data_IF_887712367489
#
_entry.id   IF_887712367489
#
_cell.length_a   1.000
_cell.length_b   1.000
_cell.length_c   1.000
_cell.angle_alpha   90.00
_cell.angle_beta   90.00
_cell.angle_gamma   90.00
#
_symmetry.space_group_name_H-M   'P 1'
#
loop_
_entity.id
_entity.type
_entity.pdbx_description
1 polymer ?
#
# COMPACT_ATOMS: atom_id res chain seq x y z
N UNK A 1 38.50 -14.38 30.50
CA UNK A 1 38.48 -12.67 30.93
C UNK A 1 38.10 -12.47 32.16
N UNK A 2 38.55 -11.57 32.63
CA UNK A 2 38.73 -11.33 34.14
C UNK A 2 37.36 -10.81 34.36
N UNK A 3 36.73 -11.59 35.75
CA UNK A 3 35.17 -11.01 36.29
C UNK A 3 35.00 -9.18 35.79
N UNK A 4 36.25 -8.15 36.41
CA UNK A 4 36.29 -7.06 36.10
C UNK A 4 36.04 -6.30 34.73
N UNK A 5 36.22 -7.34 33.94
CA UNK A 5 36.09 -6.89 32.19
C UNK A 5 35.04 -7.05 31.92
N UNK A 6 34.02 -8.63 32.68
CA UNK A 6 32.47 -8.60 32.22
C UNK A 6 31.48 -8.06 32.61
N UNK A 7 32.03 -7.73 34.72
CA UNK A 7 31.35 -6.16 35.11
C UNK A 7 31.34 -4.84 34.04
N UNK A 8 32.57 -4.59 33.65
CA UNK A 8 32.61 -3.36 32.85
C UNK A 8 31.86 -3.56 31.41
N UNK A 9 31.88 -4.63 30.86
CA UNK A 9 30.95 -4.72 28.92
C UNK A 9 29.36 -4.39 29.99
N UNK A 10 29.20 -5.21 30.79
CA UNK A 10 27.76 -4.96 31.21
C UNK A 10 27.06 -3.64 32.03
N UNK A 11 28.29 -2.92 32.36
CA UNK A 11 27.85 -1.34 32.89
C UNK A 11 27.67 -0.92 31.27
N UNK A 12 28.69 -0.80 30.06
CA UNK A 12 28.49 -0.16 29.39
C UNK A 12 27.00 -0.53 28.71
N UNK A 13 26.72 -1.69 28.44
CA UNK A 13 25.32 -2.64 27.67
C UNK A 13 24.04 -1.68 28.63
N UNK A 14 24.21 -1.88 29.95
CA UNK A 14 23.29 -1.43 30.76
C UNK A 14 23.11 -0.01 30.33
N UNK A 15 24.56 1.01 30.25
CA UNK A 15 24.15 2.36 29.89
C UNK A 15 23.97 2.25 28.41
N UNK A 16 24.06 2.36 27.81
CA UNK A 16 23.33 1.95 26.33
C UNK A 16 22.22 1.65 26.01
N UNK A 17 21.67 0.67 27.08
CA UNK A 17 20.30 0.17 26.70
C UNK A 17 19.92 1.45 27.62
N UNK A 18 19.62 1.62 28.48
CA UNK A 18 19.21 3.15 29.13
C UNK A 18 19.21 4.33 28.30
N UNK A 19 20.31 4.90 27.54
CA UNK A 19 20.22 5.87 26.25
C UNK A 19 19.04 5.77 25.43
N UNK A 20 19.13 4.48 24.53
CA UNK A 20 18.10 3.78 24.24
C UNK A 20 16.79 3.73 24.59
N UNK A 21 16.38 3.00 25.72
CA UNK A 21 15.49 3.02 26.59
C UNK A 21 14.56 4.79 27.10
N UNK A 22 15.65 5.78 27.01
CA UNK A 22 15.50 6.95 27.51
C UNK A 22 15.17 7.87 25.77
N UNK A 23 15.98 7.70 24.46
CA UNK A 23 15.42 7.95 23.43
C UNK A 23 14.51 7.14 23.19
N UNK A 24 14.03 6.11 23.11
CA UNK A 24 12.73 5.54 22.78
C UNK A 24 11.58 6.17 23.16
N UNK A 25 11.48 6.51 24.51
CA UNK A 25 10.54 7.13 25.59
C UNK A 25 10.58 8.83 24.75
N UNK A 26 11.40 9.43 24.79
CA UNK A 26 11.58 9.96 23.65
C UNK A 26 10.86 10.83 22.63
N UNK A 27 10.87 9.56 21.68
CA UNK A 27 10.32 9.24 20.02
C UNK A 27 8.95 9.20 20.20
N UNK A 28 8.73 8.15 21.32
CA UNK A 28 6.98 7.32 20.91
C UNK A 28 5.70 8.76 21.56
N UNK A 29 6.74 9.60 23.00
CA UNK A 29 6.35 10.67 23.47
C UNK A 29 5.90 12.18 23.00
N UNK A 30 6.96 12.48 21.56
CA UNK A 30 7.34 13.65 20.54
C UNK A 30 6.32 13.94 20.18
N UNK A 31 5.50 14.96 20.36
CA UNK A 31 4.15 15.39 19.37
C UNK A 31 4.45 15.76 18.31
N UNK A 32 3.93 14.83 17.27
CA UNK A 32 4.11 15.19 15.48
C UNK A 32 3.18 16.12 15.77
N UNK A 33 3.38 17.65 14.77
CA UNK A 33 2.14 18.56 14.51
C UNK A 33 1.24 18.04 13.28
N UNK A 34 0.28 18.06 13.46
CA UNK A 34 -0.78 17.55 11.95
C UNK A 34 -1.51 19.40 11.95
N UNK A 35 -1.66 19.46 10.62
CA UNK A 35 -2.70 21.08 9.98
C UNK A 35 -3.76 19.67 9.38
N UNK A 36 -5.11 20.00 9.58
CA UNK A 36 -5.99 19.29 9.35
C UNK A 36 -7.14 20.33 8.65
N UNK A 37 -7.55 20.04 7.05
CA UNK A 37 -8.34 20.96 6.40
C UNK A 37 -9.52 20.27 5.83
N UNK A 38 -10.67 21.02 6.23
CA UNK A 38 -11.97 20.54 5.95
C UNK A 38 -11.90 21.37 4.09
N UNK A 39 -11.80 20.51 2.92
CA UNK A 39 -11.98 21.10 1.93
C UNK A 39 -12.59 20.42 0.60
N UNK A 40 -13.16 21.27 -0.25
CA UNK A 40 -13.25 21.11 -1.31
C UNK A 40 -12.97 21.41 -2.67
N UNK A 41 -13.44 20.74 -4.07
CA UNK A 41 -12.54 21.38 -4.87
C UNK A 41 -13.93 21.12 -5.90
N UNK A 42 -14.10 21.88 -7.15
CA UNK A 42 -15.36 21.91 -8.12
C UNK A 42 -14.29 20.91 -9.24
N UNK A 43 -13.19 20.78 -9.16
CA UNK A 43 -12.84 20.18 -10.26
C UNK A 43 -11.36 19.38 -9.73
N UNK A 44 -11.29 17.95 -9.82
CA UNK A 44 -9.97 17.11 -9.37
C UNK A 44 -8.95 17.99 -9.65
N UNK A 45 -7.64 17.79 -8.35
CA UNK A 45 -6.78 18.67 -8.24
C UNK A 45 -5.92 18.47 -7.78
N UNK A 46 -4.28 18.80 -8.26
CA UNK A 46 -3.09 18.04 -7.25
C UNK A 46 -3.20 18.83 -5.90
N UNK A 47 -2.69 18.93 -5.21
CA UNK A 47 -2.52 19.88 -4.03
C UNK A 47 -1.08 19.45 -3.49
N UNK A 48 0.17 20.18 -3.83
CA UNK A 48 1.38 20.15 -2.99
C UNK A 48 1.56 21.24 -1.50
N UNK A 49 2.24 20.40 -0.80
CA UNK A 49 2.60 21.24 0.68
C UNK A 49 3.68 21.02 0.56
N UNK A 50 4.25 22.45 0.82
CA UNK A 50 5.62 23.17 0.86
C UNK A 50 5.97 23.38 2.44
N UNK A 51 6.61 23.23 3.05
CA UNK A 51 6.69 23.76 4.16
C UNK A 51 8.34 24.00 4.54
N UNK A 52 8.78 25.42 5.08
CA UNK A 52 10.14 26.42 6.02
C UNK A 52 9.70 26.82 7.08
N UNK A 53 11.20 25.65 7.92
CA UNK A 53 11.51 26.51 9.27
C UNK A 53 11.91 27.90 9.33
N UNK A 54 12.37 29.02 8.81
CA UNK A 54 12.42 30.15 8.17
C UNK A 54 12.42 31.14 7.82
N UNK A 55 12.02 32.08 7.61
CA UNK A 55 11.60 33.19 6.65
C UNK A 55 12.61 33.50 5.15
N UNK A 56 14.05 32.85 5.95
CA UNK A 56 14.92 33.08 4.92
C UNK A 56 14.76 31.58 4.59
N UNK A 57 14.79 30.40 4.65
CA UNK A 57 15.00 29.17 4.46
C UNK A 57 14.13 28.71 3.23
N UNK A 58 14.89 27.86 2.62
CA UNK A 58 13.90 27.32 1.31
C UNK A 58 13.03 26.01 1.38
N UNK A 59 12.20 26.10 1.29
CA UNK A 59 11.49 25.56 1.29
C UNK A 59 11.97 23.68 0.87
N UNK A 60 10.72 22.55 1.67
CA UNK A 60 10.90 21.15 1.71
C UNK A 60 11.43 20.78 0.02
N UNK A 61 12.83 19.88 0.38
CA UNK A 61 12.76 19.82 -1.29
C UNK A 61 12.34 19.07 -1.81
N UNK A 62 11.22 18.07 -1.23
CA UNK A 62 10.14 16.95 -1.33
C UNK A 62 8.73 16.87 -0.87
N UNK A 63 7.81 18.43 -1.69
CA UNK A 63 6.69 18.74 -1.26
C UNK A 63 5.51 17.05 -1.36
N UNK A 64 4.85 17.04 -0.08
CA UNK A 64 4.03 15.97 -0.03
C UNK A 64 2.80 16.24 -1.18
N UNK A 65 2.89 15.40 -1.90
CA UNK A 65 1.59 15.63 -2.89
C UNK A 65 0.19 14.61 -2.43
N UNK A 66 -0.78 15.46 -2.62
CA UNK A 66 -2.52 15.06 -2.23
C UNK A 66 -3.20 15.39 -3.75
N UNK A 67 -3.99 14.04 -3.76
CA UNK A 67 -4.91 15.02 -5.03
C UNK A 67 -6.33 14.63 -4.21
N UNK A 68 -6.74 15.69 -4.81
CA UNK A 68 -8.24 16.19 -4.19
C UNK A 68 -9.27 16.45 -5.57
N UNK A 69 -10.25 14.92 -4.99
CA UNK A 69 -11.20 14.97 -6.46
C UNK A 69 -12.58 15.55 -6.12
N UNK A 70 -12.52 15.97 -7.28
CA UNK A 70 -13.78 16.92 -7.59
C UNK A 70 -15.21 16.24 -6.60
N UNK A 71 -15.72 17.12 -5.73
CA UNK A 71 -16.67 16.74 -5.11
C UNK A 71 -17.70 17.69 -4.71
N UNK A 72 -18.90 17.04 -3.85
CA UNK A 72 -19.93 18.49 -3.72
C UNK A 72 -20.23 18.25 -2.08
N UNK A 73 -19.27 17.47 -1.61
CA UNK A 73 -19.42 17.38 0.07
C UNK A 73 -17.62 18.07 0.18
N UNK A 74 -17.32 18.17 1.69
CA UNK A 74 -15.99 18.75 2.29
C UNK A 74 -15.23 17.47 2.67
N UNK A 75 -14.19 17.29 1.90
CA UNK A 75 -13.64 16.01 2.84
C UNK A 75 -12.06 16.75 3.38
N UNK A 76 -11.71 15.55 4.24
CA UNK A 76 -10.50 16.10 5.43
C UNK A 76 -9.38 15.80 5.01
N UNK A 77 -8.87 16.84 4.86
CA UNK A 77 -7.27 16.51 4.29
C UNK A 77 -6.06 16.63 5.53
N UNK A 78 -4.93 15.54 5.49
CA UNK A 78 -3.91 16.13 6.60
C UNK A 78 -2.77 16.44 5.99
N UNK A 79 -1.76 17.11 6.32
CA UNK A 79 -1.23 18.19 5.67
C UNK A 79 -0.60 17.57 6.78
N UNK A 80 0.89 17.29 5.91
CA UNK A 80 2.06 16.13 6.58
C UNK A 80 2.89 17.48 7.12
N UNK A 81 3.34 17.67 8.13
CA UNK A 81 4.01 18.86 8.57
C UNK A 81 5.17 17.86 9.91
N UNK A 82 6.15 17.56 9.63
CA UNK A 82 6.78 16.98 9.96
C UNK A 82 7.79 16.81 11.44
N UNK A 83 7.97 18.20 11.45
CA UNK A 83 8.29 18.70 12.93
C UNK A 83 7.64 20.28 13.15
N UNK A 84 7.90 20.47 14.51
CA UNK A 84 6.91 21.88 14.72
C UNK A 84 7.73 23.41 14.15
N UNK A 85 8.87 23.44 13.98
CA UNK A 85 9.58 24.52 12.90
C UNK A 85 9.26 24.69 11.44
N UNK A 86 8.48 23.89 11.07
CA UNK A 86 7.70 23.40 9.69
C UNK A 86 6.49 24.38 10.03
N UNK A 87 6.16 24.32 10.82
CA UNK A 87 4.45 25.24 11.05
C UNK A 87 4.96 26.73 10.70
N UNK A 88 6.11 27.21 10.91
CA UNK A 88 6.26 28.66 10.59
C UNK A 88 5.85 29.34 9.35
N UNK A 89 6.03 28.66 8.46
CA UNK A 89 5.38 29.34 7.03
C UNK A 89 4.89 27.67 6.45
N UNK A 90 3.92 27.34 6.38
CA UNK A 90 3.56 26.29 5.45
C UNK A 90 2.72 26.92 3.93
N UNK A 91 2.88 26.51 2.92
CA UNK A 91 2.25 26.99 1.67
C UNK A 91 1.73 25.62 1.00
N UNK A 92 0.61 25.72 0.54
CA UNK A 92 -0.26 25.10 -0.23
C UNK A 92 -0.53 25.53 -1.73
N UNK A 93 0.26 24.72 -2.94
CA UNK A 93 0.16 24.70 -4.05
C UNK A 93 -0.69 24.09 -4.89
N UNK A 94 -1.37 24.74 -5.60
CA UNK A 94 -2.68 24.18 -6.12
C UNK A 94 -2.17 23.70 -7.67
N UNK A 95 -2.63 22.53 -8.12
CA UNK A 95 -2.11 22.68 -9.89
C UNK A 95 -2.88 23.86 -10.54
N UNK A 96 -2.07 24.00 -11.68
CA UNK A 96 -2.00 25.19 -12.65
C UNK A 96 -3.15 25.08 -13.62
N UNK A 97 -4.35 25.15 -13.13
CA UNK A 97 -5.51 24.77 -13.92
C UNK A 97 -6.14 25.79 -13.58
N UNK A 98 -7.67 26.63 -13.91
CA UNK A 98 -8.65 27.09 -12.90
C UNK A 98 -9.68 26.25 -12.50
N UNK A 99 -9.89 26.24 -11.12
CA UNK A 99 -10.16 25.62 -10.32
C UNK A 99 -10.87 26.49 -9.04
N UNK A 100 -12.27 26.27 -8.58
CA UNK A 100 -12.72 27.24 -7.55
C UNK A 100 -12.35 25.95 -6.59
N UNK A 101 -11.96 26.38 -5.22
CA UNK A 101 -11.31 25.48 -3.72
C UNK A 101 -12.07 26.46 -2.72
N UNK A 102 -12.99 25.70 -2.17
CA UNK A 102 -13.60 25.73 -1.03
C UNK A 102 -13.04 25.57 0.36
N UNK A 103 -13.05 25.95 1.61
CA UNK A 103 -12.44 25.23 2.68
C UNK A 103 -13.46 26.20 3.63
N UNK A 104 -13.89 24.78 4.60
CA UNK A 104 -14.47 25.18 5.25
C UNK A 104 -13.90 25.33 7.01
N UNK A 105 -12.97 24.67 7.17
CA UNK A 105 -12.29 24.80 8.46
C UNK A 105 -10.80 24.44 8.58
N UNK A 106 -10.02 24.57 9.35
CA UNK A 106 -8.64 24.75 9.77
C UNK A 106 -8.39 23.93 11.00
N UNK A 107 -8.10 22.87 11.18
CA UNK A 107 -8.07 22.22 12.91
C UNK A 107 -6.13 22.33 12.79
N UNK A 108 -5.73 22.76 13.81
CA UNK A 108 -4.60 22.44 14.02
C UNK A 108 -4.48 21.36 15.43
N UNK A 109 -3.67 20.21 15.02
CA UNK A 109 -3.44 18.92 15.59
C UNK A 109 -2.92 18.55 16.29
N UNK A 110 -2.50 18.03 17.58
CA UNK A 110 -1.19 17.81 18.02
C UNK A 110 -1.68 15.93 17.85
N UNK A 111 -0.38 15.25 17.96
CA UNK A 111 -0.38 13.48 18.23
C UNK A 111 0.86 13.17 19.28
N UNK A 112 0.32 13.09 20.10
CA UNK A 112 1.05 12.75 21.70
C UNK A 112 1.34 11.66 21.88
N UNK A 113 2.02 10.30 21.42
CA UNK A 113 1.97 8.94 21.60
C UNK A 113 0.52 7.96 20.61
N UNK A 114 -0.08 8.97 19.69
CA UNK A 114 -0.77 8.32 18.47
C UNK A 114 -2.14 8.83 18.74
N UNK A 115 -2.36 9.60 20.18
CA UNK A 115 -3.69 10.33 20.40
C UNK A 115 -3.58 11.77 19.76
N UNK A 116 -4.98 12.07 18.86
CA UNK A 116 -4.96 13.21 17.97
C UNK A 116 -5.54 14.00 18.93
N UNK A 117 -5.25 15.49 19.55
CA UNK A 117 -5.56 16.67 20.22
C UNK A 117 -6.02 17.54 19.66
N UNK A 118 -6.84 18.23 19.72
CA UNK A 118 -7.24 19.54 18.97
C UNK A 118 -6.92 20.53 19.34
N UNK A 119 -5.56 21.71 19.43
CA UNK A 119 -4.93 22.97 19.74
C UNK A 119 -5.81 23.93 19.43
N UNK A 120 -6.67 24.05 18.17
CA UNK A 120 -7.08 25.29 17.96
C UNK A 120 -7.80 25.01 16.16
N UNK A 121 -9.06 25.33 15.98
CA UNK A 121 -9.98 25.44 14.97
C UNK A 121 -10.38 26.81 14.68
N UNK A 122 -10.31 26.81 13.25
CA UNK A 122 -10.31 28.04 12.66
C UNK A 122 -11.74 27.83 11.33
N UNK A 123 -13.06 28.39 11.32
CA UNK A 123 -13.96 28.06 11.02
C UNK A 123 -14.28 29.64 9.83
N UNK A 124 -14.77 29.22 8.58
CA UNK A 124 -14.76 30.16 7.61
C UNK A 124 -13.99 31.17 7.60
N UNK A 125 -14.35 32.25 7.34
CA UNK A 125 -13.75 33.70 7.39
C UNK A 125 -12.29 33.95 8.76
N UNK A 126 -12.32 32.84 10.08
CA UNK A 126 -11.45 32.88 10.68
C UNK A 126 -10.22 32.54 10.31
N UNK A 127 -10.45 31.68 8.85
CA UNK A 127 -9.34 31.39 8.54
C UNK A 127 -7.71 32.56 7.96
N UNK A 128 -8.77 33.76 8.39
CA UNK A 128 -7.77 34.59 7.33
C UNK A 128 -7.01 35.40 8.43
N UNK A 129 -7.21 35.00 10.03
CA UNK A 129 -6.32 35.10 10.68
C UNK A 129 -4.59 34.13 10.50
N UNK A 130 -4.52 33.16 10.14
CA UNK A 130 -3.50 32.13 9.91
C UNK A 130 -3.13 32.15 8.53
N UNK A 131 -3.72 32.97 7.43
CA UNK A 131 -3.50 33.05 6.21
C UNK A 131 -2.34 34.78 5.96
N UNK A 132 -1.66 34.00 5.13
CA UNK A 132 -0.37 34.92 5.09
C UNK A 132 -0.75 36.20 4.08
N UNK A 133 -0.80 35.27 2.74
CA UNK A 133 -0.92 35.97 1.57
C UNK A 133 -1.46 34.79 0.53
N UNK A 134 -2.58 35.29 -0.46
CA UNK A 134 -2.96 34.35 -1.76
C UNK A 134 -1.84 35.07 -2.91
N UNK A 135 -1.64 34.03 -4.18
CA UNK A 135 -0.50 34.07 -4.92
C UNK A 135 -1.62 33.55 -6.39
N UNK A 136 -2.07 34.42 -6.97
CA UNK A 136 -2.92 33.81 -8.00
C UNK A 136 -4.14 33.24 -7.80
N UNK A 137 -4.54 33.51 -6.65
CA UNK A 137 -5.94 32.94 -6.06
C UNK A 137 -6.62 34.33 -5.65
N UNK A 138 -7.99 34.76 -6.22
CA UNK A 138 -9.28 35.09 -6.10
C UNK A 138 -10.41 35.27 -5.37
N UNK A 139 -10.29 35.87 -4.12
CA UNK A 139 -11.27 35.81 -2.87
C UNK A 139 -12.59 35.72 -3.37
N UNK A 140 -13.52 34.80 -3.94
CA UNK A 140 -14.97 35.14 -4.07
C UNK A 140 -16.08 35.57 -3.03
N UNK A 141 -15.66 34.81 -1.88
CA UNK A 141 -16.73 34.61 -0.73
C UNK A 141 -15.90 34.46 0.48
N UNK A 142 -16.28 35.12 1.36
CA UNK A 142 -15.96 34.64 2.54
C UNK A 142 -17.09 34.96 3.64
N UNK A 143 -17.45 33.71 4.81
CA UNK A 143 -18.46 33.99 5.72
C UNK A 143 -18.26 32.68 6.43
N UNK A 144 -19.04 32.96 7.81
CA UNK A 144 -18.56 32.09 8.90
C UNK A 144 -18.81 30.44 8.52
N UNK A 145 -18.95 30.22 7.18
CA UNK A 145 -19.09 28.86 7.20
C UNK A 145 -18.54 28.38 6.17
N UNK A 146 -17.38 29.24 5.35
CA UNK A 146 -16.87 28.63 4.54
C UNK A 146 -15.47 30.18 3.65
N UNK A 147 -14.88 29.70 3.14
CA UNK A 147 -13.90 30.51 2.63
C UNK A 147 -14.02 30.07 1.06
N UNK A 148 -14.25 30.93 0.17
CA UNK A 148 -14.41 30.17 -1.63
C UNK A 148 -13.68 31.67 -2.50
N UNK A 149 -12.06 30.15 -2.93
CA UNK A 149 -11.50 30.92 -3.63
C UNK A 149 -10.55 30.31 -4.91
N UNK A 150 -10.96 31.11 -6.40
CA UNK A 150 -10.75 30.87 -7.32
C UNK A 150 -9.07 30.91 -7.71
N UNK A 151 -8.69 29.64 -8.06
CA UNK A 151 -7.53 29.59 -8.77
C UNK A 151 -7.02 29.56 -9.72
N UNK A 152 -5.96 30.75 -10.07
CA UNK A 152 -5.81 31.09 -11.58
C UNK A 152 -4.54 29.66 -12.14
N UNK A 153 -4.88 29.97 -13.33
CA UNK A 153 -3.79 28.79 -14.37
C UNK A 153 -2.23 29.21 -14.44
N UNK A 154 -1.92 30.05 -12.86
CA UNK A 154 -0.25 29.68 -13.24
C UNK A 154 0.18 30.47 -11.84
N UNK A 155 0.75 28.75 -11.52
CA UNK A 155 1.10 29.30 -10.12
C UNK A 155 0.47 29.98 -8.54
N UNK A 156 -1.17 29.13 -8.57
CA UNK A 156 -2.22 29.04 -7.54
C UNK A 156 -1.59 28.88 -6.71
N UNK A 157 -1.57 29.26 -5.25
CA UNK A 157 -0.87 29.13 -4.19
C UNK A 157 -1.37 29.93 -2.54
N UNK A 158 -1.63 29.59 -1.79
CA UNK A 158 -2.01 30.06 -0.31
C UNK A 158 -0.65 30.07 0.85
N UNK A 159 -0.24 30.77 1.50
CA UNK A 159 0.74 30.67 2.45
C UNK A 159 -0.15 30.92 3.87
N UNK A 160 0.92 30.35 4.83
CA UNK A 160 -0.32 30.25 6.66
C UNK A 160 1.11 30.47 6.74
N UNK A 161 0.63 31.71 7.99
CA UNK A 161 1.91 32.22 8.48
C UNK A 161 2.01 31.82 9.91
N UNK A 162 3.08 32.16 10.86
CA UNK A 162 3.66 31.83 11.91
C UNK A 162 2.62 31.76 13.42
N UNK A 163 1.37 32.07 13.11
CA UNK A 163 0.50 32.21 14.52
C UNK A 163 0.47 30.47 14.04
N UNK A 164 0.53 29.48 13.39
CA UNK A 164 0.87 28.39 13.49
C UNK A 164 1.41 27.47 14.48
N UNK A 165 2.84 28.09 14.27
CA UNK A 165 4.10 27.75 15.52
C UNK A 165 3.64 28.28 16.59
N UNK A 166 3.10 29.46 17.00
CA UNK A 166 3.21 30.38 17.98
C UNK A 166 2.01 29.65 18.72
N UNK A 167 0.60 29.21 18.28
CA UNK A 167 -0.36 28.65 19.08
C UNK A 167 0.12 27.12 19.01
N UNK A 168 0.61 26.53 18.26
CA UNK A 168 1.38 25.05 18.53
C UNK A 168 2.73 24.81 19.94
N UNK A 169 3.43 26.06 19.96
CA UNK A 169 4.37 26.04 20.89
C UNK A 169 3.94 26.39 22.24
N UNK A 170 3.21 26.92 22.41
CA UNK A 170 2.16 27.66 23.81
C UNK A 170 1.14 26.27 23.95
N UNK A 171 1.17 25.66 23.47
CA UNK A 171 0.35 24.05 24.28
C UNK A 171 1.18 22.94 24.23
N UNK A 172 2.61 23.14 23.69
CA UNK A 172 3.27 22.11 24.01
C UNK A 172 3.85 22.18 25.05
N UNK A 173 3.91 22.60 25.91
CA UNK A 173 4.72 23.05 27.20
C UNK A 173 3.76 22.41 28.34
N UNK A 174 2.73 22.67 28.05
CA UNK A 174 1.48 22.17 29.08
C UNK A 174 1.77 20.79 29.58
N UNK A 175 1.39 19.75 29.09
CA UNK A 175 1.41 18.39 28.89
C UNK A 175 2.54 18.06 28.63
N UNK A 176 3.80 17.83 27.79
CA UNK A 176 4.90 17.37 27.77
C UNK A 176 5.54 16.61 28.98
N UNK A 177 5.21 14.87 29.29
CA UNK A 177 6.24 14.14 30.30
C UNK A 177 7.67 15.03 30.53
N UNK A 178 7.24 15.53 31.97
CA UNK A 178 8.27 16.18 32.74
C UNK A 178 9.92 15.21 32.48
N UNK A 179 10.72 16.25 32.39
CA UNK A 179 12.20 15.31 32.02
C UNK A 179 12.53 14.21 32.98
N UNK A 180 12.06 14.56 34.33
CA UNK A 180 12.68 13.41 35.31
C UNK A 180 11.52 11.91 34.85
N UNK A 181 10.43 12.39 34.81
CA UNK A 181 9.05 11.01 34.51
C UNK A 181 10.21 10.51 33.53
N UNK A 182 10.65 10.73 32.41
CA UNK A 182 11.38 10.62 30.93
C UNK A 182 12.49 9.42 31.61
N UNK A 183 13.19 10.28 32.34
CA UNK A 183 14.20 9.50 32.81
C UNK A 183 13.67 8.11 33.87
N UNK A 184 12.82 8.42 34.80
CA UNK A 184 12.47 7.35 35.26
C UNK A 184 11.80 6.00 34.56
N UNK A 185 10.90 6.58 33.46
CA UNK A 185 10.45 5.39 32.60
C UNK A 185 11.67 5.14 32.12
N UNK A 186 12.74 5.36 31.65
CA UNK A 186 13.82 4.69 30.80
C UNK A 186 14.31 3.77 31.86
N UNK A 187 14.52 4.30 33.23
CA UNK A 187 15.01 3.89 34.33
C UNK A 187 14.21 1.81 34.38
N UNK A 188 12.82 2.11 34.18
CA UNK A 188 12.03 0.96 34.31
C UNK A 188 12.12 0.56 33.11
N UNK A 189 11.97 0.79 32.12
CA UNK A 189 11.70 0.00 31.07
C UNK A 189 13.30 -0.53 30.69
N UNK A 190 14.64 -0.02 31.01
CA UNK A 190 15.88 -0.92 30.52
C UNK A 190 15.84 -1.91 32.09
N UNK A 191 15.36 -1.95 33.02
CA UNK A 191 15.43 -2.86 34.06
C UNK A 191 14.79 -4.14 33.95
N UNK A 192 13.21 -3.98 33.67
CA UNK A 192 12.58 -4.86 32.71
C UNK A 192 13.24 -5.93 31.74
N UNK A 193 14.43 -4.89 30.42
CA UNK A 193 14.30 -5.51 29.69
C UNK A 193 15.76 -6.81 30.46
N UNK A 194 16.83 -6.14 31.24
CA UNK A 194 17.58 -6.67 31.99
C UNK A 194 17.36 -7.74 32.69
N UNK A 195 16.14 -7.79 33.09
CA UNK A 195 15.26 -9.31 34.21
C UNK A 195 14.97 -10.00 33.11
N UNK A 196 14.44 -9.71 31.92
CA UNK A 196 14.23 -10.55 30.90
C UNK A 196 14.94 -11.19 30.01
N UNK A 197 15.84 -10.79 30.23
CA UNK A 197 16.75 -11.01 28.97
C UNK A 197 18.61 -11.27 29.88
N UNK A 198 18.32 -11.49 31.65
CA UNK A 198 18.96 -12.18 31.91
C UNK A 198 20.25 -13.09 31.65
N UNK A 199 19.23 -14.27 30.96
CA UNK A 199 20.30 -15.40 30.68
C UNK A 199 20.95 -14.84 29.30
N UNK A 200 20.75 -14.33 28.55
CA UNK A 200 21.37 -13.64 27.56
C UNK A 200 22.73 -12.89 27.64
N UNK A 201 22.82 -12.12 29.49
CA UNK A 201 23.76 -11.35 29.72
C UNK A 201 24.66 -12.36 30.60
N UNK A 202 24.03 -13.26 30.51
CA UNK A 202 25.26 -14.15 31.77
C UNK A 202 26.63 -14.40 31.26
N UNK A 203 27.53 -14.46 32.10
CA UNK A 203 28.98 -15.18 31.56
C UNK A 203 29.20 -16.36 30.31
N UNK A 204 28.01 -17.52 31.05
CA UNK A 204 27.53 -18.41 30.05
C UNK A 204 26.93 -18.27 29.28
N UNK A 205 26.49 -17.18 28.69
CA UNK A 205 25.49 -16.68 27.41
C UNK A 205 26.39 -17.57 26.05
N UNK A 206 27.05 -17.29 25.71
CA UNK A 206 28.11 -18.06 24.60
C UNK A 206 28.03 -19.38 24.72
N UNK A 207 28.05 -19.98 25.64
CA UNK A 207 28.41 -21.53 26.26
C UNK A 207 27.07 -21.77 25.88
N UNK A 208 25.90 -21.51 26.57
CA UNK A 208 24.80 -21.54 26.32
C UNK A 208 23.89 -21.29 24.65
N UNK A 209 24.46 -20.90 24.04
CA UNK A 209 24.19 -20.58 22.53
C UNK A 209 24.78 -21.44 21.94
N UNK A 210 26.24 -21.85 22.23
CA UNK A 210 26.99 -23.21 21.64
C UNK A 210 26.24 -24.11 21.87
N UNK A 211 26.01 -24.62 22.98
CA UNK A 211 25.18 -25.64 23.64
C UNK A 211 23.93 -25.68 22.76
N UNK A 212 23.28 -24.73 22.74
CA UNK A 212 21.81 -25.02 22.07
C UNK A 212 22.03 -25.09 20.74
N UNK A 213 23.11 -25.18 20.24
CA UNK A 213 23.52 -25.06 18.52
C UNK A 213 23.70 -26.48 18.27
N UNK A 214 24.81 -27.31 19.45
CA UNK A 214 25.13 -28.30 19.49
C UNK A 214 23.90 -29.69 20.21
N UNK A 215 23.27 -29.30 20.45
CA UNK A 215 21.80 -29.30 20.72
C UNK A 215 20.70 -29.48 19.31
N UNK A 216 20.69 -29.11 18.31
CA UNK A 216 20.29 -29.50 17.44
C UNK A 216 19.21 -28.37 16.84
N UNK A 217 19.80 -26.64 18.13
CA UNK A 217 18.36 -26.08 18.27
C UNK A 217 18.77 -24.82 17.22
N UNK A 218 19.73 -24.96 16.01
CA UNK A 218 20.03 -23.78 15.18
C UNK A 218 19.20 -23.34 14.48
N UNK A 219 17.90 -24.20 14.31
CA UNK A 219 16.69 -23.79 13.75
C UNK A 219 15.84 -23.20 14.21
N UNK A 220 15.73 -22.93 15.37
CA UNK A 220 15.33 -22.71 16.46
C UNK A 220 15.42 -21.09 16.59
N UNK A 221 17.41 -21.04 16.76
CA UNK A 221 18.19 -19.58 16.68
C UNK A 221 18.04 -18.67 15.53
N UNK A 222 17.68 -19.81 14.39
CA UNK A 222 17.80 -18.64 13.39
C UNK A 222 16.11 -18.32 12.79
N UNK A 223 15.04 -18.93 13.22
CA UNK A 223 14.24 -18.87 13.06
C UNK A 223 13.74 -17.37 14.15
N UNK A 224 14.18 -17.84 15.56
CA UNK A 224 14.08 -16.64 15.96
C UNK A 224 14.79 -14.96 15.53
N UNK A 225 16.05 -15.67 14.67
CA UNK A 225 16.70 -14.17 14.68
C UNK A 225 15.98 -14.36 13.68
N UNK A 226 15.53 -14.69 12.63
CA UNK A 226 14.81 -13.71 11.59
C UNK A 226 13.59 -13.23 11.76
N UNK A 227 12.60 -13.66 12.70
CA UNK A 227 11.55 -12.81 13.83
C UNK A 227 12.06 -11.47 14.14
N UNK A 228 13.38 -12.04 14.94
CA UNK A 228 13.65 -10.17 15.57
C UNK A 228 13.98 -9.44 14.37
N UNK A 229 14.95 -9.59 13.37
CA UNK A 229 15.30 -9.41 12.18
C UNK A 229 13.88 -8.29 11.63
N UNK A 230 12.95 -8.77 11.35
CA UNK A 230 11.72 -8.46 10.67
C UNK A 230 11.43 -7.65 11.67
N UNK A 231 11.17 -7.80 13.02
CA UNK A 231 10.48 -6.76 14.23
C UNK A 231 11.40 -5.79 14.08
N UNK A 232 12.18 -5.61 14.03
CA UNK A 232 13.31 -4.71 14.17
C UNK A 232 13.54 -3.71 12.76
N UNK A 233 12.95 -4.69 11.69
CA UNK A 233 13.28 -3.70 10.32
C UNK A 233 12.06 -3.16 10.24
N UNK A 234 10.83 -3.80 10.88
CA UNK A 234 9.40 -2.55 10.65
C UNK A 234 9.33 -1.63 11.69
N UNK A 235 10.36 -1.38 12.45
CA UNK A 235 10.07 -0.16 13.04
C UNK A 235 11.00 0.48 13.23
N UNK A 236 11.98 0.58 12.26
CA UNK A 236 12.94 1.12 11.85
C UNK A 236 13.24 1.63 10.52
N UNK A 237 12.72 0.82 9.78
CA UNK A 237 12.85 0.95 7.56
C UNK A 237 14.28 0.77 7.71
N UNK A 238 15.13 0.03 7.95
CA UNK A 238 16.96 0.44 8.10
C UNK A 238 17.13 -0.46 6.76
N UNK A 239 16.32 -1.09 6.42
CA UNK A 239 16.84 -2.11 5.05
C UNK A 239 15.49 -2.02 4.48
N UNK A 240 15.49 -1.40 2.88
CA UNK A 240 14.23 -1.41 1.64
C UNK A 240 14.01 -3.40 1.55
N UNK A 241 12.70 -3.12 1.20
CA UNK A 241 12.47 -4.72 0.84
C UNK A 241 12.23 -4.38 -0.65
N UNK A 242 12.34 -5.93 -1.44
CA UNK A 242 12.05 -5.69 -2.78
C UNK A 242 10.56 -5.26 -3.39
N UNK A 243 10.91 -3.88 -4.33
CA UNK A 243 9.54 -3.24 -4.96
C UNK A 243 9.07 -4.20 -5.33
N UNK A 244 7.21 -3.91 -4.52
CA UNK A 244 6.11 -4.61 -5.15
C UNK A 244 5.49 -4.24 -6.05
N UNK A 245 5.27 -4.83 -7.75
CA UNK A 245 4.44 -4.52 -8.58
C UNK A 245 3.44 -4.83 -8.89
N UNK A 246 2.36 -4.92 -7.61
CA UNK A 246 0.90 -5.25 -7.77
C UNK A 246 0.61 -3.34 -7.69
N UNK A 247 -0.32 -3.43 -8.82
CA UNK A 247 -0.42 -1.89 -8.95
C UNK A 247 -2.40 -1.82 -8.00
N UNK A 248 -1.95 -1.64 -6.36
CA UNK A 248 -2.87 -2.03 -5.63
C UNK A 248 -2.21 -0.66 -4.09
N UNK A 249 -3.02 -0.28 -3.68
CA UNK A 249 -3.35 0.52 -3.05
C UNK A 249 -2.96 0.11 -1.59
N UNK A 250 -1.88 0.29 -0.53
CA UNK A 250 -1.38 -0.42 0.37
C UNK A 250 -2.29 0.25 1.48
N UNK A 251 -2.76 -0.49 2.66
CA UNK A 251 -3.51 0.17 3.38
C UNK A 251 -2.82 0.69 4.31
N UNK A 252 -3.12 2.24 4.60
CA UNK A 252 -2.57 2.90 5.46
C UNK A 252 -2.59 2.71 6.96
N UNK A 253 -1.84 3.42 8.10
CA UNK A 253 -1.98 2.94 9.40
C UNK A 253 -3.07 3.34 10.02
N UNK A 254 -3.75 2.39 10.69
CA UNK A 254 -5.01 3.03 11.45
C UNK A 254 -4.90 4.24 12.69
N UNK A 255 -5.12 4.39 13.44
CA UNK A 255 -5.24 5.77 14.45
C UNK A 255 -6.13 5.08 15.47
N UNK A 256 -5.91 4.63 16.61
CA UNK A 256 -6.57 3.97 17.68
C UNK A 256 -7.31 5.35 18.36
N UNK A 257 -8.50 5.39 18.32
CA UNK A 257 -9.59 5.70 18.44
C UNK A 257 -10.95 5.10 19.95
N UNK A 258 -11.25 5.95 20.69
CA UNK A 258 -12.64 5.38 21.39
C UNK A 258 -13.82 4.35 20.50
N UNK A 259 -13.78 5.34 19.65
CA UNK A 259 -15.53 5.00 18.65
C UNK A 259 -14.84 3.82 17.63
N UNK A 260 -14.05 3.73 17.24
CA UNK A 260 -13.05 2.45 16.17
C UNK A 260 -12.34 1.60 17.44
N UNK A 261 -12.86 1.49 17.98
CA UNK A 261 -12.25 0.56 18.91
C UNK A 261 -12.39 -1.17 18.57
N UNK A 262 -13.38 -1.53 18.18
CA UNK A 262 -14.29 -2.91 17.75
C UNK A 262 -13.48 -2.81 16.41
N UNK A 263 -13.43 -2.11 15.56
CA UNK A 263 -12.97 -2.25 14.41
C UNK A 263 -11.10 -2.10 14.43
N UNK A 264 -10.28 -1.29 15.21
CA UNK A 264 -8.95 -0.90 15.30
C UNK A 264 -8.42 -2.51 14.92
N UNK A 265 -8.61 -3.69 15.76
CA UNK A 265 -7.78 -4.70 15.31
C UNK A 265 -7.90 -5.67 13.75
N UNK A 266 -9.19 -4.74 12.94
CA UNK A 266 -9.56 -5.49 11.37
C UNK A 266 -8.95 -4.69 10.68
N UNK A 267 -8.64 -3.54 10.99
CA UNK A 267 -7.75 -2.42 10.33
C UNK A 267 -6.26 -2.42 10.31
N UNK A 268 -5.93 -2.63 11.30
CA UNK A 268 -4.49 -2.78 12.38
C UNK A 268 -4.38 -3.80 11.47
N UNK A 269 -4.90 -5.55 11.34
CA UNK A 269 -4.65 -6.41 10.57
C UNK A 269 -4.00 -6.44 9.44
N UNK A 270 -4.94 -5.45 8.98
CA UNK A 270 -5.09 -4.88 7.15
C UNK A 270 -3.49 -4.08 6.80
N UNK A 271 -3.58 -3.60 7.72
CA UNK A 271 -2.10 -2.63 7.22
C UNK A 271 -0.92 -3.43 7.96
N UNK A 272 -0.87 -3.90 8.77
CA UNK A 272 -0.32 -5.30 9.32
C UNK A 272 0.22 -6.12 8.05
N UNK A 273 -0.74 -6.57 7.26
CA UNK A 273 -0.72 -7.63 6.15
C UNK A 273 -0.12 -6.62 5.38
N UNK A 274 -0.34 -5.59 4.61
CA UNK A 274 0.55 -4.90 3.58
C UNK A 274 1.53 -4.06 3.82
N UNK A 275 1.83 -3.82 5.28
CA UNK A 275 3.35 -3.24 5.40
C UNK A 275 4.38 -4.12 5.99
N UNK A 276 3.97 -5.10 6.32
CA UNK A 276 5.16 -5.94 7.18
C UNK A 276 6.19 -6.46 6.51
N UNK A 277 7.92 -5.73 6.58
CA UNK A 277 8.70 -6.08 6.33
C UNK A 277 9.00 -7.02 5.89
N UNK A 278 10.00 -7.02 4.92
CA UNK A 278 10.20 -8.28 3.68
C UNK A 278 9.50 -9.02 3.68
N UNK A 279 8.08 -8.90 3.46
CA UNK A 279 7.23 -9.71 2.70
C UNK A 279 7.19 -9.75 0.81
N UNK A 280 7.86 -9.16 0.65
CA UNK A 280 7.97 -9.46 -0.89
C UNK A 280 9.52 -10.26 -1.35
N UNK A 281 10.19 -10.13 0.52
CA UNK A 281 11.73 -11.21 0.20
C UNK A 281 11.07 -12.48 0.15
N UNK A 282 10.09 -12.49 1.48
CA UNK A 282 10.30 -14.05 1.81
C UNK A 282 8.73 -15.04 0.77
N UNK A 283 8.11 -13.62 0.28
CA UNK A 283 7.17 -14.16 -1.07
C UNK A 283 8.06 -14.85 -2.27
N UNK A 284 8.89 -14.05 -2.38
CA UNK A 284 10.07 -14.48 -3.21
C UNK A 284 10.83 -15.54 -2.92
N UNK A 285 11.36 -15.98 -2.16
CA UNK A 285 12.07 -16.86 -1.73
C UNK A 285 10.82 -18.18 -1.65
N UNK A 286 9.85 -18.28 -1.03
CA UNK A 286 9.18 -18.91 -1.02
C UNK A 286 8.51 -19.93 -2.20
N UNK A 287 7.86 -18.51 -3.35
CA UNK A 287 8.27 -19.03 -4.63
C UNK A 287 8.99 -20.00 -5.48
N UNK A 288 10.39 -19.25 -5.17
CA UNK A 288 11.45 -19.97 -5.62
C UNK A 288 11.97 -21.09 -5.30
N UNK A 289 11.42 -21.30 -3.83
CA UNK A 289 11.70 -22.87 -3.32
C UNK A 289 10.59 -24.14 -3.60
N UNK A 290 9.52 -23.22 -3.49
CA UNK A 290 8.19 -24.01 -3.88
C UNK A 290 8.39 -24.75 -5.92
N UNK A 291 8.98 -23.36 -6.29
CA UNK A 291 8.68 -23.78 -7.86
C UNK A 291 10.17 -24.91 -8.24
N UNK A 292 11.31 -24.52 -7.87
CA UNK A 292 12.49 -25.04 -8.17
C UNK A 292 12.89 -26.06 -7.82
N UNK A 293 12.56 -26.08 -6.30
CA UNK A 293 13.40 -27.09 -5.36
C UNK A 293 12.33 -28.15 -4.86
N UNK A 294 11.01 -28.34 -4.80
CA UNK A 294 9.77 -28.95 -5.24
C UNK A 294 8.87 -28.95 -6.25
N UNK A 295 8.86 -28.55 -7.21
CA UNK A 295 7.72 -28.34 -7.99
C UNK A 295 6.89 -28.39 -8.22
N UNK A 296 5.94 -27.19 -7.38
CA UNK A 296 5.03 -27.19 -6.95
C UNK A 296 4.69 -25.96 -6.83
N UNK A 297 3.10 -25.71 -7.20
CA UNK A 297 2.75 -24.15 -7.61
C UNK A 297 2.80 -23.47 -6.16
N UNK A 298 3.26 -21.94 -5.89
CA UNK A 298 3.28 -20.95 -4.84
C UNK A 298 2.02 -20.93 -4.09
N UNK A 299 0.88 -20.87 -4.76
CA UNK A 299 -0.41 -20.86 -4.85
C UNK A 299 -1.34 -21.57 -5.73
N UNK A 300 -1.45 -22.70 -4.77
CA UNK A 300 -2.10 -23.72 -5.02
C UNK A 300 -3.75 -23.74 -5.79
N UNK A 301 -4.36 -22.56 -5.00
CA UNK A 301 -5.38 -22.56 -5.57
C UNK A 301 -5.51 -21.70 -6.22
N UNK A 302 -4.73 -20.56 -6.64
CA UNK A 302 -4.70 -19.81 -7.78
C UNK A 302 -4.16 -20.11 -9.10
N UNK A 303 -3.11 -21.02 -8.83
CA UNK A 303 -2.10 -21.24 -9.77
C UNK A 303 -1.48 -22.91 -10.25
N UNK A 304 -1.79 -23.38 -11.28
CA UNK A 304 -1.72 -24.28 -11.94
C UNK A 304 0.13 -24.34 -12.23
N UNK A 305 0.81 -25.08 -11.45
CA UNK A 305 1.90 -25.37 -12.35
C UNK A 305 2.40 -26.23 -13.73
N UNK A 306 2.30 -25.94 -14.62
CA UNK A 306 2.64 -26.37 -15.80
C UNK A 306 4.02 -27.27 -16.06
N UNK A 307 3.76 -27.76 -16.98
CA UNK A 307 5.43 -27.93 -17.53
C UNK A 307 6.57 -27.01 -18.18
N UNK A 308 7.49 -27.40 -18.10
CA UNK A 308 9.05 -26.14 -18.32
C UNK A 308 9.09 -24.72 -17.76
N UNK A 309 8.11 -24.75 -16.20
CA UNK A 309 8.01 -23.83 -15.32
C UNK A 309 7.03 -22.84 -15.93
N UNK A 310 6.08 -23.18 -16.78
CA UNK A 310 4.73 -22.24 -17.45
C UNK A 310 3.85 -22.57 -16.00
N UNK A 311 3.25 -21.54 -15.39
CA UNK A 311 2.18 -21.50 -15.08
C UNK A 311 0.53 -20.93 -15.37
N UNK A 312 -0.46 -21.46 -15.10
CA UNK A 312 -1.59 -21.35 -15.51
C UNK A 312 -2.48 -20.84 -14.45
N UNK A 313 -3.67 -20.56 -14.84
CA UNK A 313 -4.51 -19.70 -14.01
C UNK A 313 -5.70 -21.55 -13.46
N UNK A 314 -5.66 -21.77 -12.13
CA UNK A 314 -6.69 -22.66 -11.53
C UNK A 314 -7.60 -22.21 -11.50
N UNK A 315 -8.69 -21.25 -11.38
CA UNK A 315 -9.77 -20.64 -11.43
C UNK A 315 -10.75 -21.75 -11.64
N UNK A 316 -11.90 -22.24 -11.13
CA UNK A 316 -12.53 -23.57 -10.98
C UNK A 316 -13.19 -23.42 -13.02
N UNK A 317 -13.82 -21.87 -13.46
CA UNK A 317 -14.08 -21.62 -14.23
C UNK A 317 -13.61 -21.58 -15.80
N UNK A 318 -12.50 -21.55 -15.27
CA UNK A 318 -11.07 -21.44 -16.39
C UNK A 318 -10.46 -22.81 -16.97
N UNK A 319 -10.31 -23.78 -15.77
CA UNK A 319 -9.93 -25.14 -15.81
C UNK A 319 -11.34 -26.06 -16.51
N UNK A 320 -12.56 -25.68 -16.05
CA UNK A 320 -13.54 -26.47 -16.47
C UNK A 320 -14.05 -26.10 -17.94
N UNK A 321 -13.97 -24.67 -18.37
CA UNK A 321 -13.58 -24.88 -19.48
C UNK A 321 -12.58 -25.16 -20.56
N UNK A 322 -11.55 -24.85 -20.08
CA UNK A 322 -10.65 -25.99 -20.86
C UNK A 322 -10.94 -27.27 -20.72
N UNK A 323 -11.26 -27.82 -19.99
CA UNK A 323 -11.49 -29.52 -19.90
C UNK A 323 -13.04 -29.84 -20.20
N UNK A 324 -13.34 -28.83 -21.16
CA UNK A 324 -14.61 -28.76 -21.92
C UNK A 324 -15.70 -29.80 -20.93
N UNK A 325 -15.78 -29.20 -19.43
CA UNK A 325 -16.40 -29.58 -18.39
C UNK A 325 -17.72 -28.86 -17.94
N UNK A 326 -17.91 -27.82 -18.68
CA UNK A 326 -18.90 -26.79 -18.03
C UNK A 326 -20.44 -27.45 -18.97
N UNK A 327 -21.01 -27.63 -18.20
CA UNK A 327 -22.61 -28.09 -18.63
C UNK A 327 -23.37 -27.14 -19.36
N UNK A 328 -23.99 -27.26 -20.51
CA UNK A 328 -24.79 -26.92 -21.36
C UNK A 328 -25.79 -25.76 -20.30
N UNK A 329 -25.75 -24.66 -20.46
CA UNK A 329 -26.58 -23.60 -19.74
C UNK A 329 -27.36 -23.04 -20.67
N UNK A 330 -28.87 -23.27 -20.84
CA UNK A 330 -28.92 -22.40 -22.14
C UNK A 330 -29.46 -21.22 -21.84
N UNK A 331 -29.58 -20.74 -20.34
CA UNK A 331 -30.16 -19.43 -19.80
C UNK A 331 -29.13 -18.76 -19.55
N UNK A 332 -27.66 -18.90 -19.38
CA UNK A 332 -26.76 -18.09 -19.36
C UNK A 332 -26.34 -17.70 -20.94
N UNK A 333 -27.09 -18.69 -21.78
CA UNK A 333 -25.97 -18.65 -23.36
C UNK A 333 -27.05 -17.36 -23.92
N UNK A 334 -28.34 -17.65 -23.55
CA UNK A 334 -29.18 -17.03 -23.81
C UNK A 334 -29.17 -15.11 -23.29
N UNK A 335 -29.10 -15.22 -21.66
CA UNK A 335 -28.85 -13.88 -21.34
C UNK A 335 -27.38 -13.09 -21.77
N UNK A 336 -26.74 -14.13 -22.02
CA UNK A 336 -24.91 -13.07 -22.84
C UNK A 336 -25.44 -12.95 -24.25
N UNK A 337 -26.23 -13.20 -25.06
CA UNK A 337 -26.83 -13.12 -26.51
C UNK A 337 -27.54 -12.17 -26.32
N UNK A 338 -28.47 -12.07 -25.74
CA UNK A 338 -29.47 -10.60 -25.17
C UNK A 338 -28.49 -9.33 -25.01
N UNK A 339 -27.67 -9.75 -24.01
CA UNK A 339 -26.94 -8.33 -23.76
C UNK A 339 -26.13 -7.45 -25.10
N UNK A 340 -25.38 -8.50 -25.98
CA UNK A 340 -24.47 -8.07 -26.83
C UNK A 340 -25.49 -7.70 -27.80
N UNK A 341 -26.78 -8.07 -28.31
CA UNK A 341 -27.64 -7.72 -28.85
C UNK A 341 -27.65 -6.20 -28.87
N UNK A 342 -28.25 -6.48 -27.72
CA UNK A 342 -28.84 -5.12 -27.22
C UNK A 342 -27.89 -3.59 -26.98
N UNK A 343 -26.78 -4.03 -26.72
CA UNK A 343 -25.54 -3.45 -26.84
C UNK A 343 -25.31 -3.04 -28.40
N UNK A 344 -25.01 -3.92 -29.07
CA UNK A 344 -24.90 -3.92 -30.34
C UNK A 344 -26.05 -2.64 -31.22
N UNK A 345 -27.68 -3.11 -31.04
CA UNK A 345 -28.69 -2.10 -31.65
C UNK A 345 -28.10 -0.96 -30.82
N UNK A 346 -28.15 -0.68 -29.68
CA UNK A 346 -27.81 0.79 -29.02
C UNK A 346 -27.12 1.41 -30.07
N UNK A 347 -25.73 0.95 -30.17
CA UNK A 347 -24.72 1.63 -30.72
C UNK A 347 -25.14 1.69 -32.81
N UNK A 348 -25.56 0.56 -32.95
CA UNK A 348 -26.37 0.67 -34.25
C UNK A 348 -27.29 1.61 -34.73
N UNK A 349 -28.25 2.42 -34.09
CA UNK A 349 -28.97 3.34 -34.29
C UNK A 349 -27.97 4.57 -33.94
N UNK A 350 -26.51 5.03 -33.62
CA UNK A 350 -26.05 5.76 -33.70
C UNK A 350 -25.01 5.88 -34.72
N UNK A 351 -25.00 4.65 -35.49
CA UNK A 351 -24.03 4.66 -36.70
C UNK A 351 -22.78 4.30 -36.09
N UNK A 352 -22.63 3.33 -35.32
CA UNK A 352 -21.41 3.10 -34.27
C UNK A 352 -20.84 1.70 -34.93
N UNK A 353 -20.26 1.28 -35.33
CA UNK A 353 -19.76 -0.25 -35.68
C UNK A 353 -19.34 -0.77 -34.12
N UNK A 354 -19.67 -2.05 -34.28
CA UNK A 354 -19.68 -3.14 -33.08
C UNK A 354 -19.17 -4.26 -33.25
N UNK A 355 -18.21 -4.99 -32.63
CA UNK A 355 -17.61 -5.69 -32.18
C UNK A 355 -16.52 -6.55 -31.30
N UNK A 356 -16.84 -7.45 -30.81
CA UNK A 356 -16.50 -7.99 -29.79
C UNK A 356 -15.50 -8.89 -29.96
N UNK A 357 -14.19 -8.64 -29.50
CA UNK A 357 -13.55 -9.97 -29.54
C UNK A 357 -13.01 -10.51 -27.64
N UNK A 358 -13.24 -11.79 -27.93
CA UNK A 358 -12.87 -12.49 -26.87
C UNK A 358 -11.46 -13.39 -26.93
N UNK A 359 -10.39 -12.72 -25.95
CA UNK A 359 -8.93 -13.75 -26.29
C UNK A 359 -9.18 -14.63 -25.43
N UNK A 360 -8.66 -16.10 -25.82
CA UNK A 360 -8.76 -17.24 -25.27
C UNK A 360 -7.45 -16.79 -23.58
N UNK A 361 -7.96 -17.95 -22.72
CA UNK A 361 -7.03 -18.17 -21.89
C UNK A 361 -5.69 -19.19 -22.54
N UNK A 362 -4.99 -18.49 -21.84
CA UNK A 362 -3.05 -19.63 -22.13
C UNK A 362 -2.79 -20.44 -22.38
N UNK A 363 -4.15 -21.64 -21.21
CA UNK A 363 -4.34 -22.72 -21.57
C UNK A 363 -4.93 -23.14 -22.87
N UNK A 364 -5.39 -22.46 -23.39
CA UNK A 364 -5.84 -22.88 -25.02
C UNK A 364 -4.99 -22.78 -26.21
N UNK A 365 -4.34 -22.05 -25.81
CA UNK A 365 -3.11 -21.99 -26.89
C UNK A 365 -2.07 -22.36 -26.36
N UNK A 366 -1.78 -23.08 -25.24
CA UNK A 366 -0.49 -23.76 -24.88
C UNK A 366 -0.78 -25.12 -24.27
N UNK A 367 -1.61 -25.82 -24.61
CA UNK A 367 -2.95 -26.74 -23.80
C UNK A 367 -1.14 -27.95 -23.66
N UNK A 368 -0.50 -27.98 -24.34
CA UNK A 368 0.71 -28.93 -24.67
C UNK A 368 1.72 -28.68 -23.13
N UNK A 369 1.75 -27.38 -22.83
CA UNK A 369 2.34 -27.33 -21.39
C UNK A 369 1.28 -27.38 -20.00
N UNK A 370 0.12 -27.78 -20.04
CA UNK A 370 -0.34 -28.16 -18.86
C UNK A 370 0.06 -29.46 -18.55
N UNK A 371 -0.44 -29.91 -16.92
CA UNK A 371 0.24 -31.14 -16.73
C UNK A 371 -1.25 -31.96 -17.04
N UNK A 372 -0.54 -33.92 -17.25
CA UNK A 372 -0.68 -35.21 -17.92
C UNK A 372 -2.51 -34.69 -16.88
N UNK A 373 -2.86 -34.15 -15.94
CA UNK A 373 -3.93 -34.54 -14.73
C UNK A 373 -4.76 -33.98 -15.21
N UNK A 374 -4.92 -32.78 -16.22
CA UNK A 374 -5.95 -31.81 -16.93
C UNK A 374 -5.63 -31.78 -18.36
N UNK A 375 -6.75 -33.08 -18.40
CA UNK A 375 -6.94 -33.15 -20.07
C UNK A 375 -8.33 -33.18 -20.16
N UNK A 376 -8.71 -32.41 -21.54
CA UNK A 376 -9.47 -32.29 -22.59
C UNK A 376 -10.44 -33.81 -22.20
N UNK A 377 -11.69 -33.26 -21.82
CA UNK A 377 -12.42 -34.86 -22.05
C UNK A 377 -14.05 -34.60 -23.14
N UNK A 378 -13.27 -34.71 -24.14
CA UNK A 378 -14.43 -34.42 -25.36
C UNK A 378 -16.12 -35.13 -24.88
N UNK A 379 -16.90 -34.30 -25.20
CA UNK A 379 -18.21 -35.49 -25.19
C UNK A 379 -18.81 -35.11 -24.16
N UNK A 380 -18.36 -34.57 -22.83
CA UNK A 380 -18.87 -34.26 -21.50
C UNK A 380 -19.54 -32.97 -21.59
N UNK A 381 -18.90 -31.78 -21.87
CA UNK A 381 -19.63 -30.54 -22.00
C UNK A 381 -19.01 -30.21 -22.73
N UNK A 382 -18.94 -28.52 -22.87
CA UNK A 382 -19.06 -27.02 -24.05
C UNK A 382 -18.03 -26.58 -23.15
N UNK A 383 -17.02 -25.94 -24.54
CA UNK A 383 -16.54 -24.88 -24.33
C UNK A 383 -16.89 -23.02 -24.69
N UNK A 384 -17.36 -22.75 -23.12
CA UNK A 384 -18.38 -21.84 -23.41
C UNK A 384 -18.46 -20.28 -24.83
N UNK A 385 -16.88 -20.17 -25.24
CA UNK A 385 -16.69 -19.32 -26.36
C UNK A 385 -17.34 -19.91 -27.92
N UNK A 386 -17.37 -21.31 -27.63
CA UNK A 386 -17.28 -22.18 -28.76
C UNK A 386 -18.85 -21.93 -29.48
N UNK A 387 -19.57 -22.14 -27.66
CA UNK A 387 -21.19 -22.04 -27.94
C UNK A 387 -21.63 -21.22 -27.66
N UNK A 388 -21.14 -20.05 -27.53
CA UNK A 388 -21.85 -18.16 -27.50
C UNK A 388 -21.42 -18.09 -28.66
N UNK A 389 -20.13 -18.54 -30.03
CA UNK A 389 -20.08 -17.97 -31.23
C UNK A 389 -20.89 -19.01 -32.00
N UNK A 390 -21.50 -19.84 -31.59
CA UNK A 390 -22.64 -20.93 -32.92
C UNK A 390 -23.80 -20.17 -32.36
N UNK A 391 -24.19 -19.54 -30.72
CA UNK A 391 -25.51 -19.40 -30.68
C UNK A 391 -25.83 -17.97 -31.45
N UNK A 392 -24.55 -17.17 -31.65
CA UNK A 392 -24.52 -15.47 -31.97
C UNK A 392 -24.42 -15.47 -33.64
N UNK A 393 -24.19 -16.78 -34.00
CA UNK A 393 -24.35 -17.20 -35.62
C UNK A 393 -25.93 -17.51 -36.28
N UNK A 394 -26.21 -18.14 -35.18
CA UNK A 394 -27.63 -18.93 -35.28
C UNK A 394 -28.87 -17.99 -35.42
N UNK A 395 -28.41 -17.02 -34.29
CA UNK A 395 -29.73 -16.20 -33.76
C UNK A 395 -29.53 -14.65 -33.59
N UNK A 396 -28.33 -14.04 -33.98
CA UNK A 396 -28.17 -13.14 -33.67
C UNK A 396 -26.91 -12.42 -35.55
N UNK A 397 -27.07 -11.42 -35.14
CA UNK A 397 -26.02 -10.51 -36.20
C UNK A 397 -24.50 -10.13 -35.58
N UNK A 398 -24.53 -10.85 -33.81
CA UNK A 398 -23.16 -9.62 -33.55
C UNK A 398 -22.14 -10.86 -34.34
N UNK A 399 -20.81 -9.83 -34.54
CA UNK A 399 -19.69 -10.65 -34.84
C UNK A 399 -18.70 -10.82 -33.29
N UNK A 400 -18.94 -11.77 -33.05
CA UNK A 400 -17.38 -12.73 -32.07
C UNK A 400 -16.41 -12.96 -32.76
N UNK A 401 -15.38 -12.16 -32.33
CA UNK A 401 -14.07 -12.69 -33.31
C UNK A 401 -13.52 -13.17 -31.97
N UNK A 402 -12.55 -14.74 -32.42
CA UNK A 402 -11.92 -15.29 -31.49
C UNK A 402 -10.73 -15.33 -32.02
N UNK A 403 -9.84 -15.17 -31.76
CA UNK A 403 -8.33 -14.68 -32.04
C UNK A 403 -7.57 -16.34 -32.15
N UNK A 404 -7.99 -17.43 -31.07
CA UNK A 404 -7.23 -18.41 -31.04
C UNK A 404 -6.45 -18.88 -32.56
N UNK A 405 -7.50 -19.03 -33.37
CA UNK A 405 -7.01 -19.57 -34.41
C UNK A 405 -5.56 -18.80 -35.06
N UNK A 406 -5.83 -17.82 -34.98
CA UNK A 406 -4.48 -16.89 -35.25
C UNK A 406 -3.41 -16.56 -34.17
N UNK A 407 -3.61 -17.17 -33.53
CA UNK A 407 -2.19 -17.05 -32.03
C UNK A 407 -1.88 -17.89 -32.16
N UNK A 408 -2.34 -19.12 -32.53
CA UNK A 408 -1.70 -20.73 -33.34
C UNK A 408 -1.07 -20.63 -34.00
N UNK A 409 -1.19 -20.02 -34.72
CA UNK A 409 -0.36 -19.55 -36.41
C UNK A 409 0.47 -19.27 -36.17
N UNK A 410 0.46 -17.61 -35.39
CA UNK A 410 1.70 -17.01 -34.78
C UNK A 410 2.74 -17.29 -34.10
N UNK A 411 1.66 -18.28 -33.26
CA UNK A 411 2.74 -19.57 -32.43
C UNK A 411 3.75 -20.15 -33.37
N UNK A 412 3.09 -21.18 -33.98
CA UNK A 412 3.93 -21.91 -35.03
C UNK A 412 5.11 -21.06 -35.90
N UNK A 413 4.52 -19.96 -36.36
CA UNK A 413 5.77 -18.95 -36.79
C UNK A 413 7.02 -18.28 -36.08
N UNK A 414 6.61 -18.16 -34.72
CA UNK A 414 7.81 -17.88 -33.54
C UNK A 414 8.82 -18.80 -33.51
N UNK A 415 8.06 -20.23 -32.97
CA UNK A 415 8.43 -21.26 -32.87
C UNK A 415 9.83 -21.67 -34.29
N UNK A 416 9.05 -21.42 -35.49
CA UNK A 416 9.91 -21.63 -36.93
C UNK A 416 10.82 -20.40 -36.86
N UNK A 417 11.09 -19.12 -36.23
CA UNK A 417 12.35 -18.17 -36.54
C UNK A 417 12.78 -18.10 -34.83
N UNK A 418 12.56 -18.81 -33.41
CA UNK A 418 13.28 -18.56 -32.85
C UNK A 418 13.74 -20.24 -31.86
N UNK A 419 14.62 -20.46 -31.42
CA UNK A 419 14.80 -21.56 -30.41
C UNK A 419 14.14 -21.42 -28.81
N UNK A 420 13.87 -21.97 -28.51
CA UNK A 420 12.89 -21.62 -27.21
C UNK A 420 13.76 -21.13 -26.05
N UNK A 421 13.09 -20.04 -25.94
CA UNK A 421 13.59 -18.77 -25.31
C UNK A 421 13.67 -19.47 -24.15
N UNK A 422 14.75 -19.98 -22.95
CA UNK A 422 14.70 -20.38 -22.03
C UNK A 422 14.91 -19.47 -20.93
N UNK A 423 13.40 -19.81 -19.54
CA UNK A 423 12.94 -19.06 -18.85
C UNK A 423 13.69 -18.36 -18.22
N UNK A 424 14.10 -17.12 -18.97
CA UNK A 424 14.66 -15.48 -18.26
C UNK A 424 13.03 -14.38 -17.76
N UNK A 425 11.84 -14.75 -19.30
CA UNK A 425 10.86 -14.00 -19.07
C UNK A 425 9.68 -13.90 -17.77
N UNK A 426 10.01 -15.34 -17.52
CA UNK A 426 8.84 -15.81 -16.51
C UNK A 426 9.05 -15.47 -14.71
N UNK A 427 10.58 -14.81 -14.58
CA UNK A 427 10.83 -14.12 -13.51
C UNK A 427 10.16 -12.88 -13.53
N UNK A 428 9.61 -12.08 -14.71
CA UNK A 428 8.58 -10.94 -14.48
C UNK A 428 7.73 -11.11 -14.06
N UNK A 429 7.36 -12.39 -15.07
CA UNK A 429 5.63 -12.94 -14.92
C UNK A 429 5.34 -13.72 -13.60
N UNK A 430 6.63 -13.86 -13.01
CA UNK A 430 6.43 -14.36 -11.58
C UNK A 430 6.08 -12.95 -10.17
N UNK A 431 6.57 -12.02 -10.39
CA UNK A 431 5.91 -10.80 -10.17
C UNK A 431 5.18 -10.07 -10.24
N UNK A 432 4.08 -10.79 -11.21
CA UNK A 432 2.72 -10.56 -11.55
C UNK A 432 1.76 -11.34 -11.36
N UNK A 433 2.37 -12.53 -11.10
CA UNK A 433 1.30 -14.41 -10.95
C UNK A 433 1.69 -14.64 -9.30
N UNK A 434 2.38 -14.20 -8.69
CA UNK A 434 2.37 -14.42 -7.09
C UNK A 434 1.43 -13.69 -6.05
N UNK A 435 1.19 -12.63 -6.74
CA UNK A 435 0.20 -11.37 -6.04
C UNK A 435 -0.93 -10.94 -6.74
#
# INVERSE_FOLDING_TARGET
>A
MSKLLQYGLVVVLASLLLLGSYRFINAVNEPVPELHLSIKSFVSTGIEVCSRADSTGKYTSNPAKFYLNSSQFFSNIILPVNAEDQLTRVRLDFDNQKNTVMIEKAYLVRKPGGKRDTIHVWKGAALDEIILHYNNIDLETRNESFIQMKCGETDPYLEFNSTLFALYHQNFYKQEMSGWMKWMAAILLTFTCLMLFKKLFASDAIEVIKQRILQGNLLQLAFFLILFSTFFNNQWNLLPDISNKENRKLASKPSMSASRFFEYPELYTSYAKDNYSFRNFFAFVHAVIASKVFHVSPLPDDVIMGKKGWFFDNESNVVNDFRKLQPYNPDQLFTSSQILMQRKNWLTNRHIKFYVIITPNKNRVYPELMPESYTVKDGYGYNFIELLGQHLQLHSNVTLIDPTAALLEAKKRMMSITAPIPIGICMEVLSVIVY
#
